data_IF_031913279427
#
_entry.id   IF_031913279427
#
_cell.length_a   1.000
_cell.length_b   1.000
_cell.length_c   1.000
_cell.angle_alpha   90.00
_cell.angle_beta   90.00
_cell.angle_gamma   90.00
#
_symmetry.space_group_name_H-M   'P 1'
#
loop_
_entity.id
_entity.type
_entity.pdbx_description
1 polymer ?
#
# COMPACT_ATOMS: atom_id res chain seq x y z
N UNK A 1 9.62 -39.93 34.96
CA UNK A 1 8.24 -39.78 35.31
C UNK A 1 8.53 -38.61 34.25
N UNK A 2 8.84 -38.08 33.50
CA UNK A 2 8.94 -36.59 32.56
C UNK A 2 9.17 -36.43 30.99
N UNK A 3 7.95 -37.81 30.72
CA UNK A 3 7.72 -37.90 29.13
C UNK A 3 6.65 -37.49 28.70
N UNK A 4 5.33 -37.40 29.46
CA UNK A 4 4.01 -37.08 29.71
C UNK A 4 3.63 -36.02 29.15
N UNK A 5 4.01 -34.63 29.56
CA UNK A 5 3.80 -33.04 29.05
C UNK A 5 4.66 -32.47 28.32
N UNK A 6 5.72 -32.83 27.35
CA UNK A 6 6.11 -32.72 26.13
C UNK A 6 4.90 -31.95 25.33
N UNK A 7 4.14 -32.98 24.50
CA UNK A 7 3.00 -32.27 23.89
C UNK A 7 2.06 -31.29 24.09
N UNK A 8 1.65 -31.93 25.51
CA UNK A 8 0.48 -30.42 26.54
C UNK A 8 1.25 -29.17 26.66
N UNK A 9 2.76 -29.27 26.62
CA UNK A 9 3.35 -27.77 26.51
C UNK A 9 3.56 -27.18 25.30
N UNK A 10 4.00 -27.92 24.11
CA UNK A 10 3.81 -27.31 22.67
C UNK A 10 2.64 -27.20 22.51
N UNK A 11 1.14 -27.52 22.78
CA UNK A 11 0.05 -27.30 22.78
C UNK A 11 -0.58 -26.03 23.20
N UNK A 12 0.10 -26.06 24.80
CA UNK A 12 -0.36 -24.85 24.97
C UNK A 12 0.41 -23.60 24.62
N UNK A 13 1.54 -23.47 24.44
CA UNK A 13 2.37 -22.84 24.33
C UNK A 13 1.69 -22.07 22.69
N UNK A 14 1.68 -23.23 21.75
CA UNK A 14 0.54 -22.98 20.69
C UNK A 14 -0.88 -22.03 20.50
N UNK A 15 -1.19 -22.39 21.82
CA UNK A 15 -2.70 -21.83 22.14
C UNK A 15 -2.46 -20.63 22.98
N UNK A 16 -1.94 -20.30 23.48
CA UNK A 16 -1.08 -18.98 23.98
C UNK A 16 -0.27 -17.74 22.57
N UNK A 17 0.37 -18.32 21.83
CA UNK A 17 0.48 -17.68 20.82
C UNK A 17 -0.90 -17.55 19.73
N UNK A 18 -1.58 -18.47 19.56
CA UNK A 18 -2.65 -18.18 18.87
C UNK A 18 -4.04 -16.57 19.44
N UNK A 19 -3.92 -17.33 21.04
CA UNK A 19 -4.28 -16.03 21.68
C UNK A 19 -3.86 -14.57 21.61
N UNK A 20 -2.65 -14.62 21.52
CA UNK A 20 -1.98 -13.10 21.72
C UNK A 20 -2.36 -12.68 19.94
N UNK A 21 -2.44 -13.64 18.70
CA UNK A 21 -2.56 -12.92 18.03
C UNK A 21 -3.88 -12.46 17.95
N UNK A 22 -4.87 -13.27 18.36
CA UNK A 22 -6.59 -12.49 18.60
C UNK A 22 -6.48 -11.87 19.25
N UNK A 23 -5.75 -11.44 20.45
CA UNK A 23 -5.98 -9.78 21.24
C UNK A 23 -5.30 -8.73 20.27
N UNK A 24 -4.31 -9.06 19.91
CA UNK A 24 -3.16 -8.08 18.78
C UNK A 24 -4.43 -7.53 17.45
N UNK A 25 -5.07 -8.39 17.10
CA UNK A 25 -6.17 -7.99 16.15
C UNK A 25 -7.06 -7.14 17.13
N UNK A 26 -7.14 -7.52 18.18
CA UNK A 26 -8.64 -6.93 19.06
C UNK A 26 -7.61 -4.90 19.35
N UNK A 27 -6.75 -5.31 19.27
CA UNK A 27 -6.09 -3.91 20.35
C UNK A 27 -6.16 -2.88 18.84
N UNK A 28 -5.48 -3.32 17.68
CA UNK A 28 -5.60 -2.60 16.59
C UNK A 28 -7.19 -2.28 15.98
N UNK A 29 -8.26 -3.01 16.54
CA UNK A 29 -10.01 -3.21 16.43
C UNK A 29 -10.54 -1.45 16.92
N UNK A 30 -9.65 -0.90 17.68
CA UNK A 30 -10.20 0.32 18.47
C UNK A 30 -9.78 1.50 18.32
N UNK A 31 -9.23 1.67 16.64
CA UNK A 31 -9.18 3.17 16.28
C UNK A 31 -9.88 3.26 15.02
N UNK A 32 -11.93 2.87 15.37
CA UNK A 32 -12.36 3.12 14.81
C UNK A 32 -13.31 4.40 14.87
N UNK A 33 -13.20 4.93 13.21
CA UNK A 33 -13.72 6.13 13.01
C UNK A 33 -15.02 5.44 12.56
N UNK A 34 -16.41 5.37 13.08
CA UNK A 34 -17.14 5.29 12.21
C UNK A 34 -17.50 4.83 10.88
N UNK A 35 -17.54 3.32 11.12
CA UNK A 35 -17.24 2.72 9.69
C UNK A 35 -18.15 2.03 8.84
N UNK A 36 -18.85 3.03 7.92
CA UNK A 36 -19.32 2.59 6.66
C UNK A 36 -18.75 1.05 6.32
N UNK A 37 -18.43 -0.20 6.60
CA UNK A 37 -17.59 -1.36 6.60
C UNK A 37 -18.08 -1.35 4.65
N UNK A 38 -16.92 -1.11 3.64
CA UNK A 38 -16.96 -1.57 2.22
C UNK A 38 -16.84 -3.08 1.80
N UNK A 39 -16.30 -4.06 3.09
CA UNK A 39 -15.85 -5.09 3.00
C UNK A 39 -14.83 -5.27 1.97
N UNK A 40 -15.40 -6.13 0.74
CA UNK A 40 -15.00 -6.56 -0.28
C UNK A 40 -14.68 -5.54 -1.65
N UNK A 41 -15.65 -4.74 -1.60
CA UNK A 41 -15.62 -3.41 -2.23
C UNK A 41 -14.53 -2.62 -2.11
N UNK A 42 -14.12 -2.52 -1.12
CA UNK A 42 -12.48 -1.80 -0.51
C UNK A 42 -11.20 -2.20 -1.56
N UNK A 43 -11.05 -3.71 -2.02
CA UNK A 43 -10.40 -4.68 -2.46
C UNK A 43 -10.34 -4.34 -4.18
N UNK A 44 -11.55 -3.70 -4.94
CA UNK A 44 -11.66 -3.22 -5.83
C UNK A 44 -11.06 -1.93 -6.57
N UNK A 45 -10.49 -1.22 -5.74
CA UNK A 45 -9.76 0.28 -6.31
C UNK A 45 -8.50 -0.69 -6.97
N UNK A 46 -7.63 -1.07 -5.60
CA UNK A 46 -5.93 -2.08 -5.67
C UNK A 46 -6.41 -2.63 -7.43
N UNK A 47 -7.38 -3.74 -7.22
CA UNK A 47 -7.66 -5.17 -7.62
C UNK A 47 -7.56 -4.54 -9.37
N UNK A 48 -8.54 -3.37 -9.40
CA UNK A 48 -8.46 -2.52 -10.92
C UNK A 48 -7.05 -1.83 -11.23
N UNK A 49 -6.43 -1.03 -10.31
CA UNK A 49 -5.03 -0.60 -10.72
C UNK A 49 -4.00 -1.73 -10.71
N UNK A 50 -4.33 -2.80 -10.78
CA UNK A 50 -3.32 -3.89 -10.63
C UNK A 50 -3.44 -4.59 -12.16
N UNK A 51 -4.68 -4.90 -12.51
CA UNK A 51 -4.96 -5.70 -13.54
C UNK A 51 -4.66 -4.48 -14.83
N UNK A 52 -5.04 -3.64 -14.92
CA UNK A 52 -4.79 -2.46 -15.54
C UNK A 52 -3.66 -2.07 -15.84
N UNK A 53 -2.51 -2.41 -14.51
CA UNK A 53 -1.39 -2.03 -15.28
C UNK A 53 -0.59 -3.35 -15.74
N UNK A 54 -1.01 -4.28 -15.70
CA UNK A 54 -0.53 -5.35 -16.85
C UNK A 54 -0.61 -5.01 -17.81
N UNK A 55 -2.33 -5.05 -18.42
CA UNK A 55 -2.63 -4.45 -19.68
C UNK A 55 -1.97 -3.61 -20.05
N UNK A 56 -2.25 -2.51 -19.86
CA UNK A 56 -1.84 -1.00 -20.23
C UNK A 56 -0.18 -1.03 -20.59
N UNK A 57 0.55 -2.07 -19.28
CA UNK A 57 1.64 -1.66 -19.46
C UNK A 57 2.21 0.25 -18.80
N UNK A 58 1.19 0.86 -18.36
CA UNK A 58 1.23 2.47 -17.88
C UNK A 58 0.99 2.57 -16.17
N UNK A 59 1.95 2.34 -15.71
CA UNK A 59 1.95 1.98 -13.99
C UNK A 59 1.08 3.52 -13.43
N UNK A 60 1.10 4.94 -14.33
CA UNK A 60 0.46 5.69 -13.61
C UNK A 60 -1.09 6.12 -14.05
N UNK A 61 -1.22 5.59 -14.99
CA UNK A 61 -2.61 5.89 -15.77
C UNK A 61 -3.88 4.90 -15.47
N UNK A 62 -2.93 3.47 -14.44
CA UNK A 62 -3.76 2.37 -14.16
C UNK A 62 -3.89 3.05 -12.68
N UNK A 63 -2.75 3.56 -11.90
CA UNK A 63 -2.80 3.75 -10.51
C UNK A 63 -3.88 5.24 -10.56
N UNK A 64 -4.16 5.84 -11.62
CA UNK A 64 -5.27 6.88 -11.59
C UNK A 64 -6.64 6.41 -11.51
N UNK A 65 -6.53 5.36 -12.79
CA UNK A 65 -7.88 4.58 -12.58
C UNK A 65 -8.80 4.23 -11.47
N UNK A 66 -7.57 3.55 -10.87
CA UNK A 66 -7.75 2.52 -9.25
C UNK A 66 -8.04 3.59 -8.31
N UNK A 67 -7.72 4.55 -8.48
CA UNK A 67 -8.07 5.98 -7.59
C UNK A 67 -9.43 6.70 -7.59
N UNK A 68 -9.58 6.69 -8.78
CA UNK A 68 -11.22 7.23 -9.56
C UNK A 68 -11.92 6.33 -9.18
N UNK A 69 -11.86 4.67 -9.54
CA UNK A 69 -13.04 3.97 -9.13
C UNK A 69 -13.25 3.97 -7.78
N UNK A 70 -12.07 3.89 -6.67
CA UNK A 70 -12.45 4.42 -5.55
C UNK A 70 -13.17 5.93 -5.40
N UNK A 71 -12.77 6.53 -5.62
CA UNK A 71 -13.91 7.68 -5.38
C UNK A 71 -15.05 7.85 -6.00
N UNK A 72 -15.28 7.25 -6.79
CA UNK A 72 -16.86 6.93 -7.19
C UNK A 72 -17.31 6.06 -6.19
N UNK A 73 -17.07 4.85 -5.69
CA UNK A 73 -17.89 4.17 -4.56
C UNK A 73 -17.89 5.00 -3.73
N UNK A 74 -17.03 5.86 -3.07
CA UNK A 74 -17.66 6.68 -2.18
C UNK A 74 -18.79 7.57 -2.49
N UNK A 75 -18.70 7.97 -3.43
CA UNK A 75 -20.07 9.06 -3.78
C UNK A 75 -20.85 8.26 -4.34
N UNK A 76 -21.12 7.01 -4.11
CA UNK A 76 -22.59 6.79 -4.40
C UNK A 76 -22.62 6.23 -5.93
N UNK A 77 -21.00 6.28 -6.69
CA UNK A 77 -21.28 5.26 -8.22
C UNK A 77 -22.19 6.83 -9.27
N UNK A 78 -21.56 7.53 -8.95
CA UNK A 78 -20.98 8.97 -9.88
C UNK A 78 -20.01 9.19 -10.64
N UNK A 79 -19.66 8.51 -11.70
CA UNK A 79 -18.37 8.87 -12.35
C UNK A 79 -17.78 10.42 -12.73
N UNK A 80 -18.68 11.25 -12.62
CA UNK A 80 -18.48 12.55 -12.89
C UNK A 80 -18.12 13.19 -11.99
N UNK A 81 -18.83 12.99 -10.47
CA UNK A 81 -18.31 13.83 -9.26
C UNK A 81 -17.15 12.63 -8.34
N UNK A 82 -16.96 12.18 -9.24
CA UNK A 82 -15.93 10.60 -8.82
C UNK A 82 -14.73 11.49 -9.47
N UNK A 83 -14.40 11.95 -10.31
CA UNK A 83 -13.44 12.46 -10.82
C UNK A 83 -13.05 14.05 -10.35
N UNK A 84 -14.03 15.27 -9.70
CA UNK A 84 -13.69 15.98 -9.49
C UNK A 84 -12.83 15.76 -7.40
N UNK A 85 -13.87 14.27 -7.35
CA UNK A 85 -13.26 14.10 -6.01
C UNK A 85 -11.81 13.49 -5.70
N UNK A 86 -11.35 12.89 -6.97
CA UNK A 86 -10.35 12.41 -7.66
C UNK A 86 -9.20 13.30 -7.50
N UNK A 87 -9.30 14.45 -8.02
CA UNK A 87 -8.09 15.32 -8.08
C UNK A 87 -8.42 16.23 -6.72
N UNK A 88 -9.69 16.29 -6.21
CA UNK A 88 -9.02 16.56 -4.67
C UNK A 88 -8.93 16.24 -3.67
N UNK A 89 -8.64 14.66 -3.49
CA UNK A 89 -7.71 13.47 -3.12
C UNK A 89 -5.88 13.90 -3.18
N UNK A 90 -6.04 13.63 -4.70
CA UNK A 90 -4.56 13.99 -4.99
C UNK A 90 -3.71 15.61 -4.76
N UNK A 91 -4.59 16.28 -4.78
CA UNK A 91 -4.31 17.86 -4.13
C UNK A 91 -3.92 18.06 -2.77
N UNK A 92 -4.69 17.08 -2.26
CA UNK A 92 -4.80 17.05 -0.09
C UNK A 92 -3.90 16.37 -0.23
N UNK A 93 -3.81 14.94 -0.95
CA UNK A 93 -2.37 14.22 -0.60
C UNK A 93 -1.53 14.61 -0.58
N UNK A 94 -1.01 15.17 -1.88
CA UNK A 94 0.08 16.05 -1.63
C UNK A 94 0.52 17.64 -1.48
N UNK A 95 -0.37 18.35 -0.48
CA UNK A 95 -0.22 19.13 0.06
C UNK A 95 -0.30 18.60 1.54
N UNK A 96 -0.28 17.74 1.86
CA UNK A 96 -0.02 17.03 3.39
C UNK A 96 1.20 17.04 3.88
N UNK A 97 2.13 17.85 4.64
CA UNK A 97 3.12 17.79 4.88
C UNK A 97 3.96 16.67 4.82
N UNK A 98 3.76 15.34 5.34
CA UNK A 98 3.73 13.82 6.00
C UNK A 98 4.12 13.41 4.27
N UNK A 99 3.79 13.59 3.40
CA UNK A 99 3.09 12.50 1.98
C UNK A 99 4.04 14.00 0.86
N UNK A 100 4.50 15.32 1.20
CA UNK A 100 5.26 16.01 0.76
C UNK A 100 6.40 16.13 1.05
N UNK A 101 6.84 15.35 2.14
CA UNK A 101 8.02 15.21 2.60
C UNK A 101 8.72 14.25 1.69
N UNK A 102 7.88 12.97 1.85
CA UNK A 102 8.12 11.49 0.84
C UNK A 102 8.37 12.02 -0.27
N UNK A 103 7.44 12.88 -1.01
CA UNK A 103 7.67 13.17 -2.35
C UNK A 103 9.05 13.84 -3.06
N UNK A 104 9.08 15.02 -2.12
CA UNK A 104 10.64 15.54 -2.31
C UNK A 104 11.62 14.78 -2.21
N UNK A 105 11.71 13.47 -1.20
CA UNK A 105 12.89 12.60 -0.65
C UNK A 105 12.61 11.83 -1.89
N UNK A 106 11.84 11.07 -2.67
CA UNK A 106 11.77 10.66 -3.78
C UNK A 106 12.15 11.03 -4.89
N UNK A 107 11.66 13.05 -5.09
CA UNK A 107 11.87 13.30 -6.35
C UNK A 107 13.94 13.69 -6.22
N UNK A 108 14.55 14.17 -4.91
CA UNK A 108 15.63 14.02 -4.37
C UNK A 108 16.25 12.58 -5.20
N UNK A 109 16.01 11.72 -4.14
CA UNK A 109 16.68 10.46 -4.97
C UNK A 109 16.47 9.83 -6.66
N UNK A 110 15.35 10.43 -7.11
CA UNK A 110 14.96 10.20 -8.93
C UNK A 110 16.35 11.04 -9.51
N UNK A 111 16.21 11.78 -8.81
CA UNK A 111 17.14 13.38 -9.70
C UNK A 111 18.74 12.41 -9.58
N UNK A 112 19.50 12.08 -8.13
CA UNK A 112 20.71 11.51 -7.92
C UNK A 112 20.98 10.23 -8.68
N UNK A 113 19.96 9.27 -8.82
CA UNK A 113 19.76 8.48 -9.43
C UNK A 113 20.09 8.60 -11.54
N UNK A 114 19.28 9.62 -11.68
CA UNK A 114 19.30 10.05 -12.57
C UNK A 114 21.49 10.78 -13.20
N UNK A 115 21.54 11.47 -12.13
CA UNK A 115 22.75 11.97 -12.33
C UNK A 115 23.92 10.50 -12.30
N UNK A 116 23.70 9.92 -11.37
CA UNK A 116 24.58 8.22 -11.39
C UNK A 116 24.51 8.13 -12.53
N UNK A 117 22.90 7.70 -13.50
CA UNK A 117 23.25 7.43 -14.97
C UNK A 117 23.91 7.99 -15.71
N UNK A 118 24.12 9.21 -16.02
CA UNK A 118 24.84 10.37 -16.84
C UNK A 118 26.10 10.77 -16.63
N UNK A 119 26.65 10.37 -15.40
CA UNK A 119 28.19 10.07 -14.86
C UNK A 119 29.08 8.93 -15.28
N UNK A 120 28.18 8.34 -15.91
CA UNK A 120 28.54 6.79 -16.56
C UNK A 120 28.98 5.91 -15.37
N UNK A 121 28.72 6.21 -13.82
CA UNK A 121 29.10 5.30 -12.93
C UNK A 121 28.30 3.83 -12.69
N UNK A 122 26.92 3.99 -13.18
CA UNK A 122 26.52 3.00 -13.63
C UNK A 122 26.87 1.43 -14.40
N UNK A 123 27.53 2.27 -15.83
CA UNK A 123 27.87 1.17 -16.21
C UNK A 123 29.50 1.36 -16.50
N UNK A 124 30.48 2.17 -15.28
CA UNK A 124 31.87 1.50 -14.81
C UNK A 124 31.94 0.77 -13.92
N UNK A 125 30.30 0.72 -13.41
CA UNK A 125 30.07 -0.12 -12.17
C UNK A 125 29.87 -1.97 -12.92
N UNK A 126 29.30 -2.20 -13.56
CA UNK A 126 28.78 -2.92 -14.20
C UNK A 126 30.30 -3.58 -15.12
N UNK A 127 30.67 -3.02 -15.56
CA UNK A 127 32.16 -3.04 -16.03
C UNK A 127 33.12 -3.91 -14.93
N UNK A 128 33.06 -2.86 -13.76
CA UNK A 128 34.01 -3.64 -13.21
C UNK A 128 34.01 -4.99 -11.99
N UNK A 129 32.49 -5.32 -12.49
CA UNK A 129 32.56 -6.74 -11.64
C UNK A 129 31.94 -8.00 -12.53
N UNK A 130 32.09 -7.93 -14.06
CA UNK A 130 32.55 -8.31 -15.17
C UNK A 130 33.94 -8.86 -15.62
#
# INVERSE_FOLDING_TARGET
MYYWNKYKVILLLTLMIFMFFILSGIAWAAEEEAEKSYGFLSLLPPLVAIVLCFITRQVLASLFIGIWVGATILIGWNPISGVTKTLGYIVENAADSWNATILLFDFVIGGLIGLIYLSGGAQAFVKSVT
#
